data_IF_001865304512
#
_entry.id   IF_001865304512
#
_cell.length_a   1.000
_cell.length_b   1.000
_cell.length_c   1.000
_cell.angle_alpha   90.00
_cell.angle_beta   90.00
_cell.angle_gamma   90.00
#
_symmetry.space_group_name_H-M   'P 1'
#
loop_
_entity.id
_entity.type
_entity.pdbx_description
1 polymer ?
#
# COMPACT_ATOMS: atom_id res chain seq x y z
N UNK A 1 13.11 -18.76 16.37
CA UNK A 1 13.27 -19.96 15.73
C UNK A 1 11.95 -20.29 16.62
N UNK A 2 10.80 -21.37 16.19
CA UNK A 2 9.93 -22.71 16.60
C UNK A 2 9.01 -21.89 17.69
N UNK A 3 7.96 -22.16 17.46
CA UNK A 3 6.74 -23.03 17.20
C UNK A 3 5.81 -22.10 16.00
N UNK A 4 5.86 -23.08 15.51
CA UNK A 4 4.45 -23.40 14.65
C UNK A 4 3.49 -24.62 15.50
N UNK A 5 2.13 -24.14 15.90
CA UNK A 5 1.59 -25.10 16.34
C UNK A 5 0.06 -24.36 16.69
N UNK A 6 -1.08 -24.50 15.88
CA UNK A 6 -2.18 -24.53 16.34
C UNK A 6 -3.17 -23.65 17.13
N UNK A 7 -3.74 -22.76 15.91
CA UNK A 7 -4.35 -21.62 16.47
C UNK A 7 -4.35 -20.42 14.74
N UNK A 8 -6.08 -20.26 14.52
CA UNK A 8 -6.01 -19.20 13.22
C UNK A 8 -5.91 -17.79 13.91
N UNK A 9 -4.93 -17.66 13.70
CA UNK A 9 -4.32 -16.02 13.94
C UNK A 9 -3.23 -15.61 12.76
N UNK A 10 -3.92 -15.62 11.41
CA UNK A 10 -2.68 -15.10 10.64
C UNK A 10 -2.23 -13.88 11.20
N UNK A 11 -0.92 -13.52 11.32
CA UNK A 11 -0.24 -12.66 12.01
C UNK A 11 -0.94 -11.58 10.80
N UNK A 12 -0.87 -10.26 11.11
CA UNK A 12 -1.27 -9.26 10.22
C UNK A 12 -0.14 -8.55 9.36
N UNK A 13 -0.19 -7.96 7.96
CA UNK A 13 1.20 -7.29 7.61
C UNK A 13 1.80 -6.66 8.51
N UNK A 14 0.95 -5.85 9.65
CA UNK A 14 1.96 -5.06 10.25
C UNK A 14 2.82 -5.05 11.27
N UNK A 15 1.61 -6.51 11.86
CA UNK A 15 2.86 -7.34 12.88
C UNK A 15 3.67 -8.36 12.13
N UNK A 16 4.12 -8.45 11.02
CA UNK A 16 5.27 -8.89 10.28
C UNK A 16 6.12 -7.48 9.84
N UNK A 17 5.34 -6.49 9.83
CA UNK A 17 6.72 -5.26 9.39
C UNK A 17 7.06 -4.90 10.86
N UNK A 18 6.74 -4.79 12.11
CA UNK A 18 6.94 -4.52 13.15
C UNK A 18 7.77 -5.59 13.69
N UNK A 19 8.03 -6.69 13.66
CA UNK A 19 8.59 -7.79 14.47
C UNK A 19 10.19 -7.91 13.26
N UNK A 20 10.06 -7.15 11.62
CA UNK A 20 11.09 -6.98 11.14
C UNK A 20 12.24 -5.87 11.28
N UNK A 21 11.54 -5.21 12.47
CA UNK A 21 12.32 -3.49 12.47
C UNK A 21 13.24 -4.17 13.76
N UNK A 22 14.36 -3.37 13.47
CA UNK A 22 15.74 -3.78 14.04
C UNK A 22 15.46 -2.95 16.07
N UNK A 23 14.48 -1.75 15.58
CA UNK A 23 14.10 -1.54 17.34
C UNK A 23 12.59 -1.92 17.52
N UNK A 24 11.91 -2.22 16.94
CA UNK A 24 10.55 -2.29 17.29
C UNK A 24 10.19 -4.00 17.56
N UNK A 25 10.50 -4.75 16.81
CA UNK A 25 11.01 -5.90 17.54
C UNK A 25 11.25 -6.36 18.26
N UNK A 26 11.95 -5.70 19.00
CA UNK A 26 12.77 -5.85 20.77
C UNK A 26 11.78 -5.47 21.62
N UNK A 27 10.68 -4.47 21.17
CA UNK A 27 10.09 -3.73 22.10
C UNK A 27 8.99 -4.93 22.87
N UNK A 28 9.07 -4.40 24.45
CA UNK A 28 8.54 -5.43 25.48
C UNK A 28 7.24 -5.47 25.19
N UNK A 29 6.36 -4.37 24.87
CA UNK A 29 5.01 -4.07 24.52
C UNK A 29 4.62 -4.61 23.15
N UNK A 30 5.44 -4.69 22.68
CA UNK A 30 5.47 -5.61 20.93
C UNK A 30 5.10 -7.02 21.24
N UNK A 31 6.26 -7.63 22.51
CA UNK A 31 6.28 -8.66 22.38
C UNK A 31 5.09 -9.23 23.75
N UNK A 32 4.87 -8.50 24.32
CA UNK A 32 3.00 -8.93 25.33
C UNK A 32 2.24 -8.99 23.89
N UNK A 33 2.02 -7.67 23.22
CA UNK A 33 0.99 -7.62 22.14
C UNK A 33 0.81 -8.78 21.19
N UNK A 34 2.34 -9.70 21.24
CA UNK A 34 2.13 -10.78 20.35
C UNK A 34 1.97 -11.71 21.30
N UNK A 35 2.23 -12.10 22.48
CA UNK A 35 1.98 -13.31 23.50
C UNK A 35 0.87 -13.24 24.32
N UNK A 36 0.10 -12.34 23.97
CA UNK A 36 -1.21 -11.55 24.54
C UNK A 36 -2.33 -12.42 24.07
N UNK A 37 -3.03 -13.26 24.67
CA UNK A 37 -4.31 -14.34 24.55
C UNK A 37 -5.53 -13.42 24.72
N UNK A 38 -5.85 -12.71 25.57
CA UNK A 38 -7.05 -11.88 25.69
C UNK A 38 -7.00 -10.53 25.14
N UNK A 39 -8.36 -9.75 24.85
CA UNK A 39 -9.07 -8.70 23.95
C UNK A 39 -8.27 -7.65 25.18
N UNK A 40 -7.12 -6.57 24.70
CA UNK A 40 -6.98 -5.62 25.17
C UNK A 40 -7.87 -4.60 24.78
N UNK A 41 -8.81 -3.74 25.16
CA UNK A 41 -9.58 -3.05 25.71
C UNK A 41 -8.74 -1.40 25.94
N UNK A 42 -8.02 -1.07 24.21
CA UNK A 42 -7.39 -0.28 24.42
C UNK A 42 -7.89 1.03 23.87
N UNK A 43 -8.79 2.09 24.58
CA UNK A 43 -9.53 3.33 24.81
C UNK A 43 -8.93 4.34 23.58
N UNK A 44 -9.99 4.17 22.26
CA UNK A 44 -10.02 5.11 21.02
C UNK A 44 -9.66 6.57 21.94
N UNK A 45 -8.76 6.98 20.86
CA UNK A 45 -8.10 8.64 21.04
C UNK A 45 -9.22 9.24 20.15
N UNK A 46 -10.58 10.43 20.66
CA UNK A 46 -11.18 11.17 20.11
C UNK A 46 -10.52 11.98 19.06
N UNK A 47 -11.41 12.27 17.74
CA UNK A 47 -11.19 13.05 16.56
C UNK A 47 -10.21 14.83 17.13
N UNK A 48 -10.42 15.24 17.77
CA UNK A 48 -9.77 16.68 18.43
C UNK A 48 -8.76 16.64 18.91
N UNK A 49 -8.18 15.33 19.46
CA UNK A 49 -7.13 15.07 20.32
C UNK A 49 -5.75 14.32 18.66
N UNK A 50 -6.12 14.37 17.24
CA UNK A 50 -5.81 14.24 16.86
C UNK A 50 -5.10 15.19 15.51
N UNK A 51 -6.02 16.23 15.95
CA UNK A 51 -6.11 17.60 15.11
C UNK A 51 -5.50 18.51 16.03
N UNK A 52 -4.85 18.22 16.55
CA UNK A 52 -4.31 19.48 18.03
C UNK A 52 -3.31 20.38 16.86
N UNK A 53 -3.32 20.90 16.48
CA UNK A 53 -2.48 22.85 15.85
C UNK A 53 -1.50 22.48 14.66
N UNK A 54 -2.01 23.29 13.67
CA UNK A 54 -1.34 24.17 12.37
C UNK A 54 -0.72 25.59 13.23
N UNK A 55 0.12 25.50 13.99
CA UNK A 55 0.77 26.69 14.03
C UNK A 55 2.42 26.48 13.15
N UNK A 56 2.69 27.34 11.70
CA UNK A 56 4.07 27.75 11.50
C UNK A 56 4.78 28.33 12.89
N UNK A 57 5.50 28.43 13.33
CA UNK A 57 6.47 29.18 14.74
C UNK A 57 7.83 28.97 14.08
N UNK A 58 8.06 30.60 13.20
CA UNK A 58 9.57 31.05 13.46
C UNK A 58 10.38 31.00 14.41
N UNK A 59 11.32 30.30 14.85
CA UNK A 59 12.65 30.15 15.46
C UNK A 59 14.03 30.77 14.98
N UNK A 60 14.98 31.92 14.97
CA UNK A 60 16.22 31.92 14.87
C UNK A 60 16.95 31.69 16.05
N UNK A 61 18.10 30.03 15.35
CA UNK A 61 18.82 29.96 16.34
C UNK A 61 19.58 28.48 16.55
N UNK A 62 18.55 27.86 15.49
CA UNK A 62 18.03 26.02 15.43
C UNK A 62 17.86 25.46 14.02
N UNK A 63 18.82 26.71 13.11
CA UNK A 63 18.51 26.57 11.53
C UNK A 63 18.64 25.20 11.24
N UNK A 64 19.99 24.25 10.69
CA UNK A 64 20.13 23.31 10.62
C UNK A 64 19.36 22.31 11.10
N UNK A 65 18.62 22.16 11.63
CA UNK A 65 17.98 20.93 12.14
C UNK A 65 16.57 21.20 12.17
N UNK A 66 16.18 22.49 11.94
CA UNK A 66 14.50 23.07 11.75
C UNK A 66 14.31 22.93 10.32
N UNK A 67 15.46 23.40 9.31
CA UNK A 67 15.39 23.63 8.10
C UNK A 67 15.07 22.13 7.36
N UNK A 68 15.91 21.03 8.03
CA UNK A 68 15.91 19.69 7.69
C UNK A 68 14.50 19.20 7.74
N UNK A 69 14.08 19.12 8.93
CA UNK A 69 12.49 19.00 9.54
C UNK A 69 11.68 19.90 8.45
N UNK A 70 11.40 20.95 8.40
CA UNK A 70 10.78 21.42 7.63
C UNK A 70 11.22 21.01 6.11
N UNK A 71 12.11 21.26 5.49
CA UNK A 71 12.55 20.26 4.04
C UNK A 71 11.59 18.86 4.14
N UNK A 72 11.90 17.66 4.78
CA UNK A 72 11.40 16.78 5.09
C UNK A 72 9.82 16.92 5.16
N UNK A 73 8.92 17.83 5.67
CA UNK A 73 7.89 18.24 5.85
C UNK A 73 6.88 18.41 4.85
N UNK A 74 7.87 19.18 4.18
CA UNK A 74 7.03 19.51 2.66
C UNK A 74 7.21 18.51 1.77
N UNK A 75 8.49 17.96 1.69
CA UNK A 75 8.65 16.57 0.72
C UNK A 75 7.20 15.31 0.98
N UNK A 76 7.21 15.05 2.64
CA UNK A 76 6.13 14.35 2.98
C UNK A 76 4.73 14.43 2.41
N UNK A 77 4.58 15.76 2.80
CA UNK A 77 3.07 16.10 2.03
C UNK A 77 2.90 16.31 0.59
N UNK A 78 3.89 16.94 -0.36
CA UNK A 78 3.69 16.56 -1.60
C UNK A 78 4.20 14.69 -2.08
N UNK A 79 4.84 14.48 -1.13
CA UNK A 79 4.70 12.76 -1.56
C UNK A 79 3.40 12.03 -1.83
N UNK A 80 2.83 12.30 -0.01
CA UNK A 80 1.64 11.97 0.24
C UNK A 80 1.01 12.01 -0.93
N UNK A 81 0.22 13.46 -1.14
CA UNK A 81 -0.32 13.82 -2.54
C UNK A 81 -0.06 13.18 -3.90
N UNK A 82 1.05 12.51 -4.05
CA UNK A 82 1.45 11.79 -5.69
C UNK A 82 1.21 10.56 -5.36
N UNK A 83 0.91 9.81 -3.98
CA UNK A 83 0.89 8.35 -3.83
C UNK A 83 -0.40 8.12 -3.69
N UNK A 84 -1.37 9.17 -3.15
CA UNK A 84 -2.90 9.41 -3.17
C UNK A 84 -3.34 9.41 -4.66
N UNK A 85 -3.08 10.52 -5.19
CA UNK A 85 -3.80 10.12 -6.61
C UNK A 85 -2.96 9.17 -7.89
N UNK A 86 -1.91 8.55 -7.43
CA UNK A 86 -1.62 7.21 -7.60
C UNK A 86 -2.59 6.05 -7.49
N UNK A 87 -2.76 5.65 -5.93
CA UNK A 87 -3.98 5.34 -5.31
C UNK A 87 -5.26 5.03 -5.99
N UNK A 88 -5.24 6.60 -6.70
CA UNK A 88 -6.94 6.92 -6.73
C UNK A 88 -6.97 6.36 -8.70
N UNK A 89 -5.62 6.40 -9.72
CA UNK A 89 -5.59 5.83 -11.01
C UNK A 89 -5.73 4.69 -10.59
N UNK A 90 -4.99 3.75 -9.37
CA UNK A 90 -4.74 2.58 -9.86
C UNK A 90 -6.50 1.51 -9.29
N UNK A 91 -6.97 2.21 -8.60
CA UNK A 91 -8.38 1.72 -8.13
C UNK A 91 -9.43 2.21 -9.51
N UNK A 92 -9.60 2.90 -10.18
CA UNK A 92 -9.96 3.27 -11.55
C UNK A 92 -9.46 2.34 -12.30
N UNK A 93 -8.50 1.89 -12.48
CA UNK A 93 -7.49 0.79 -13.58
C UNK A 93 -8.35 -0.62 -13.32
N UNK A 94 -8.29 -1.13 -11.84
CA UNK A 94 -8.87 -2.46 -11.29
C UNK A 94 -11.18 -2.26 -11.63
N UNK A 95 -11.08 -1.13 -11.53
CA UNK A 95 -12.38 -0.82 -11.82
C UNK A 95 -12.69 -1.07 -13.11
N UNK A 96 -12.02 0.00 -14.43
CA UNK A 96 -12.17 -0.61 -15.46
C UNK A 96 -11.98 -2.40 -15.96
N UNK A 97 -10.82 -2.69 -15.27
CA UNK A 97 -10.99 -4.45 -15.89
C UNK A 97 -12.37 -5.00 -15.51
N UNK A 98 -12.97 -4.65 -14.08
CA UNK A 98 -14.08 -5.39 -13.98
C UNK A 98 -15.49 -4.69 -14.90
N UNK A 99 -15.21 -3.97 -15.29
CA UNK A 99 -15.91 -3.47 -16.61
C UNK A 99 -15.59 -4.25 -17.67
N UNK A 100 -14.89 -4.14 -18.20
CA UNK A 100 -14.23 -5.38 -19.42
C UNK A 100 -14.66 -6.82 -18.76
N UNK A 101 -14.80 -7.32 -17.45
CA UNK A 101 -14.98 -8.94 -17.24
C UNK A 101 -16.75 -8.76 -17.37
N UNK A 102 -16.99 -7.61 -16.78
CA UNK A 102 -18.74 -8.10 -17.02
C UNK A 102 -19.40 -7.81 -18.85
N UNK A 103 -18.66 -6.76 -19.63
CA UNK A 103 -18.84 -6.80 -21.05
C UNK A 103 -18.66 -7.84 -21.56
N UNK A 104 -17.53 -9.01 -21.50
CA UNK A 104 -17.26 -10.10 -21.80
C UNK A 104 -18.47 -11.23 -21.05
N UNK A 105 -19.09 -10.77 -20.12
CA UNK A 105 -20.24 -11.87 -19.48
C UNK A 105 -21.40 -11.81 -20.63
N UNK A 106 -21.67 -10.74 -20.48
CA UNK A 106 -22.26 -10.11 -20.77
C UNK A 106 -22.20 -10.43 -23.07
N UNK A 107 -21.46 -10.75 -23.44
CA UNK A 107 -21.19 -10.70 -24.85
C UNK A 107 -21.48 -12.37 -24.84
N UNK A 108 -20.91 -13.20 -23.81
CA UNK A 108 -20.92 -14.67 -23.97
C UNK A 108 -22.45 -15.02 -23.75
N UNK A 109 -23.13 -14.20 -23.53
CA UNK A 109 -24.71 -14.33 -23.08
C UNK A 109 -25.22 -14.38 -24.02
N UNK A 110 -25.31 -12.95 -24.77
CA UNK A 110 -25.59 -12.86 -26.38
C UNK A 110 -25.58 -13.91 -27.07
N UNK A 111 -24.40 -14.46 -27.35
CA UNK A 111 -23.70 -15.32 -28.44
C UNK A 111 -24.57 -16.73 -28.18
N UNK A 112 -24.10 -16.92 -26.37
CA UNK A 112 -24.92 -18.27 -26.12
C UNK A 112 -26.43 -18.17 -27.06
N UNK A 113 -27.26 -17.45 -26.52
CA UNK A 113 -28.98 -17.24 -27.16
C UNK A 113 -28.35 -16.91 -28.48
N UNK A 114 -28.25 -16.31 -29.28
CA UNK A 114 -27.94 -16.49 -30.86
C UNK A 114 -28.01 -17.73 -31.19
N UNK A 115 -27.03 -18.65 -30.29
CA UNK A 115 -26.49 -19.72 -30.84
C UNK A 115 -27.56 -21.22 -31.01
N UNK A 116 -28.61 -20.66 -29.57
CA UNK A 116 -29.92 -21.66 -29.48
C UNK A 116 -30.92 -21.38 -30.54
N UNK A 117 -31.46 -20.37 -31.48
CA UNK A 117 -31.78 -19.66 -31.99
C UNK A 117 -31.49 -20.27 -33.74
N UNK A 118 -30.23 -20.51 -34.00
CA UNK A 118 -29.33 -21.20 -34.80
C UNK A 118 -29.20 -22.08 -35.39
N UNK A 119 -30.09 -23.17 -36.42
CA UNK A 119 -30.09 -24.52 -36.79
C UNK A 119 -28.60 -25.10 -37.62
N UNK A 120 -28.33 -24.31 -37.86
CA UNK A 120 -26.71 -24.87 -39.13
C UNK A 120 -25.65 -24.65 -38.10
N UNK A 121 -24.35 -25.24 -39.00
CA UNK A 121 -23.11 -25.29 -38.52
C UNK A 121 -22.68 -24.04 -37.46
N UNK A 122 -23.38 -22.58 -38.40
CA UNK A 122 -22.77 -21.44 -37.06
C UNK A 122 -22.82 -21.77 -36.22
N UNK A 123 -23.90 -22.36 -35.49
CA UNK A 123 -24.18 -22.74 -34.25
C UNK A 123 -23.02 -23.20 -32.96
N UNK A 124 -22.18 -24.26 -33.59
CA UNK A 124 -20.73 -24.76 -32.99
C UNK A 124 -19.71 -23.50 -32.94
N UNK A 125 -19.70 -22.47 -33.53
CA UNK A 125 -18.65 -21.62 -33.80
C UNK A 125 -19.38 -20.65 -32.93
N UNK A 126 -20.45 -19.98 -32.72
CA UNK A 126 -21.14 -18.98 -31.67
C UNK A 126 -20.96 -19.56 -30.54
N UNK A 127 -20.77 -21.10 -29.70
CA UNK A 127 -20.96 -21.49 -28.16
C UNK A 127 -19.25 -21.50 -28.66
N UNK A 128 -18.55 -21.46 -29.64
CA UNK A 128 -16.52 -21.61 -29.03
C UNK A 128 -16.64 -20.08 -28.96
N UNK A 129 -16.97 -19.22 -29.67
CA UNK A 129 -16.65 -17.36 -29.26
C UNK A 129 -16.83 -17.26 -27.75
N UNK A 130 -18.34 -18.02 -27.51
CA UNK A 130 -19.16 -17.42 -26.15
C UNK A 130 -18.14 -18.17 -25.16
N UNK A 131 -17.53 -19.72 -25.37
CA UNK A 131 -16.50 -19.95 -24.14
C UNK A 131 -15.35 -19.00 -24.40
N UNK A 132 -14.96 -18.69 -25.23
CA UNK A 132 -13.51 -17.83 -25.13
C UNK A 132 -13.94 -16.40 -24.52
N UNK A 133 -15.02 -15.78 -24.81
CA UNK A 133 -15.19 -14.59 -23.79
C UNK A 133 -15.20 -14.90 -22.04
N UNK A 134 -16.20 -16.17 -21.79
CA UNK A 134 -15.89 -16.92 -20.44
C UNK A 134 -14.74 -17.07 -19.95
N UNK A 135 -13.47 -17.45 -21.24
CA UNK A 135 -12.45 -17.71 -20.64
C UNK A 135 -11.71 -16.27 -20.13
N UNK A 136 -11.67 -15.08 -21.23
CA UNK A 136 -11.58 -13.69 -21.06
C UNK A 136 -11.68 -13.00 -19.55
N UNK A 137 -12.61 -13.26 -19.35
CA UNK A 137 -13.85 -12.91 -18.16
C UNK A 137 -13.00 -13.24 -17.32
N UNK A 138 -12.71 -14.54 -16.75
CA UNK A 138 -11.89 -15.10 -16.27
C UNK A 138 -10.27 -14.61 -15.83
N UNK A 139 -9.41 -14.32 -16.96
CA UNK A 139 -8.29 -13.49 -17.20
C UNK A 139 -8.32 -11.61 -16.72
N UNK A 140 -9.07 -11.07 -17.25
CA UNK A 140 -9.41 -9.73 -16.15
C UNK A 140 -10.22 -9.58 -15.04
N UNK A 141 -10.56 -10.58 -14.90
CA UNK A 141 -10.60 -10.66 -13.05
C UNK A 141 -9.58 -11.01 -12.07
N UNK A 142 -8.66 -11.87 -13.12
CA UNK A 142 -7.24 -11.96 -12.75
C UNK A 142 -6.27 -10.64 -12.40
N UNK A 143 -6.69 -10.27 -13.38
CA UNK A 143 -5.54 -8.80 -13.75
C UNK A 143 -5.93 -7.65 -12.33
N UNK A 144 -7.52 -7.84 -12.47
CA UNK A 144 -7.72 -6.87 -11.56
C UNK A 144 -7.34 -7.03 -10.15
N UNK A 145 -7.50 -8.45 -10.05
CA UNK A 145 -7.32 -8.77 -8.76
C UNK A 145 -5.60 -8.85 -8.06
N UNK A 146 -4.62 -9.45 -9.05
CA UNK A 146 -3.39 -9.32 -9.23
C UNK A 146 -3.08 -8.25 -8.88
N UNK A 147 -3.75 -6.99 -9.98
CA UNK A 147 -2.96 -5.49 -9.54
C UNK A 147 -3.51 -4.73 -8.28
N UNK A 148 -4.79 -4.98 -7.83
CA UNK A 148 -5.17 -4.80 -6.64
C UNK A 148 -4.12 -4.91 -5.34
N UNK A 149 -3.84 -6.00 -5.38
CA UNK A 149 -3.19 -6.63 -4.28
C UNK A 149 -1.43 -6.13 -5.01
N UNK A 150 -0.91 -5.88 -6.00
CA UNK A 150 -0.06 -5.53 -6.13
C UNK A 150 0.51 -4.16 -6.09
N UNK A 151 -0.40 -3.50 -7.00
CA UNK A 151 -0.39 -1.95 -7.03
C UNK A 151 -0.81 -1.18 -5.91
N UNK A 152 -2.17 -1.16 -5.78
CA UNK A 152 -3.26 -0.51 -4.84
C UNK A 152 -2.69 -0.46 -3.15
N UNK A 153 -3.05 -1.88 -3.23
CA UNK A 153 -2.32 -2.16 -1.94
C UNK A 153 -0.95 -1.62 -1.13
N UNK A 154 -0.19 -1.69 -1.69
CA UNK A 154 1.25 -1.08 -1.97
C UNK A 154 0.80 0.35 -1.80
N UNK A 155 -0.01 1.14 -2.40
CA UNK A 155 -0.15 2.41 -2.35
C UNK A 155 -0.60 2.93 -1.03
N UNK A 156 -1.40 2.06 -0.54
CA UNK A 156 -2.57 2.29 0.73
C UNK A 156 -1.71 2.45 2.01
N UNK A 157 -0.81 0.87 1.74
CA UNK A 157 0.10 1.06 2.56
C UNK A 157 1.21 2.09 2.69
N UNK A 158 1.54 2.52 1.71
CA UNK A 158 2.88 4.30 2.04
C UNK A 158 1.60 4.90 2.16
N UNK A 159 0.73 5.34 1.27
CA UNK A 159 -0.15 6.60 2.36
C UNK A 159 0.13 6.32 3.58
N UNK A 160 -0.23 5.32 4.69
CA UNK A 160 -0.35 5.10 6.25
C UNK A 160 1.29 5.73 6.77
N UNK A 161 2.08 4.72 6.14
CA UNK A 161 3.32 5.36 6.74
C UNK A 161 4.08 6.63 6.68
N UNK A 162 3.82 7.18 5.03
CA UNK A 162 3.82 8.98 4.90
C UNK A 162 2.94 9.84 6.38
N UNK A 163 2.01 9.18 6.64
CA UNK A 163 1.21 9.63 7.55
C UNK A 163 1.87 9.78 9.21
N UNK A 164 2.79 8.03 9.29
CA UNK A 164 3.05 8.27 10.62
C UNK A 164 4.64 8.78 10.58
N UNK A 165 5.21 9.14 9.35
CA UNK A 165 5.91 9.99 9.23
C UNK A 165 6.10 11.36 9.23
N UNK A 166 5.02 11.70 9.35
CA UNK A 166 4.51 13.28 9.15
C UNK A 166 3.86 13.05 10.87
N UNK A 167 3.32 12.11 11.68
CA UNK A 167 3.56 12.67 12.86
C UNK A 167 4.53 12.42 13.43
N UNK A 168 5.61 11.66 13.45
CA UNK A 168 6.61 11.22 14.04
C UNK A 168 7.64 12.92 13.92
N UNK A 169 7.47 13.61 12.63
CA UNK A 169 8.06 14.91 12.66
C UNK A 169 7.45 15.41 13.45
N UNK A 170 5.86 15.78 13.66
CA UNK A 170 5.05 16.88 14.73
C UNK A 170 5.65 16.54 15.60
N UNK A 171 5.24 15.50 16.22
CA UNK A 171 5.50 15.03 17.86
C UNK A 171 7.24 15.40 18.05
N UNK A 172 8.30 15.19 16.99
CA UNK A 172 9.69 15.48 17.20
C UNK A 172 9.75 17.24 17.35
N UNK A 173 9.08 18.22 16.34
CA UNK A 173 9.50 19.15 16.15
C UNK A 173 8.49 20.05 17.49
N UNK A 174 7.43 19.66 18.04
CA UNK A 174 6.74 19.57 19.54
C UNK A 174 7.43 19.64 20.61
N UNK A 175 8.06 18.42 20.71
CA UNK A 175 9.13 17.82 21.97
C UNK A 175 10.13 18.63 21.54
N UNK A 176 11.23 19.18 20.81
CA UNK A 176 11.76 20.42 20.41
C UNK A 176 11.68 21.52 21.10
N UNK A 177 10.51 22.69 20.97
CA UNK A 177 10.00 23.79 21.02
C UNK A 177 9.78 23.60 22.57
N UNK A 178 8.97 22.56 22.37
CA UNK A 178 8.59 22.44 24.33
C UNK A 178 9.85 22.52 25.46
N UNK A 179 11.40 21.86 24.52
CA UNK A 179 12.06 21.79 25.43
C UNK A 179 12.86 23.18 25.37
N UNK A 180 13.08 23.93 24.15
CA UNK A 180 13.31 25.05 23.88
C UNK A 180 13.16 26.10 25.18
N UNK A 181 11.41 26.54 25.52
CA UNK A 181 10.93 27.14 26.27
C UNK A 181 11.24 26.72 27.96
N UNK A 182 11.55 25.02 27.91
CA UNK A 182 11.76 25.11 28.90
C UNK A 182 13.32 24.79 29.72
N UNK A 183 14.29 25.24 28.27
CA UNK A 183 15.81 25.15 28.65
C UNK A 183 16.26 27.19 28.51
N UNK A 184 15.61 27.95 27.82
CA UNK A 184 15.16 29.57 28.48
C UNK A 184 15.11 29.64 29.94
N UNK A 185 14.13 28.67 30.57
CA UNK A 185 14.17 28.93 31.77
C UNK A 185 14.91 28.46 32.99
N UNK A 186 15.84 27.06 32.21
CA UNK A 186 16.76 26.36 33.39
C UNK A 186 17.91 26.11 32.56
N UNK A 187 19.32 26.92 32.66
CA UNK A 187 20.43 26.43 32.46
C UNK A 187 20.73 25.10 32.39
N UNK A 188 20.36 23.98 32.32
CA UNK A 188 20.77 22.38 32.27
C UNK A 188 21.61 22.05 31.34
N UNK A 189 22.41 21.39 31.40
CA UNK A 189 23.14 20.22 30.64
C UNK A 189 22.71 19.54 30.44
N UNK A 190 22.26 18.34 30.92
CA UNK A 190 21.76 17.19 30.43
C UNK A 190 20.29 17.32 29.72
N UNK A 191 19.81 18.58 29.73
CA UNK A 191 19.01 18.18 28.40
C UNK A 191 19.19 18.72 27.27
N UNK A 192 20.66 19.04 26.84
CA UNK A 192 20.88 19.46 25.65
C UNK A 192 21.66 17.58 25.06
N UNK A 193 21.75 16.88 25.50
CA UNK A 193 21.94 15.65 25.15
C UNK A 193 20.77 14.71 24.46
N UNK A 194 19.82 14.80 25.53
CA UNK A 194 18.25 14.37 24.72
C UNK A 194 17.78 15.12 23.58
N UNK A 195 18.16 16.40 23.59
CA UNK A 195 17.85 17.02 22.65
C UNK A 195 18.56 16.44 20.91
N UNK A 196 19.44 16.42 21.21
CA UNK A 196 20.45 15.63 20.19
C UNK A 196 19.98 14.02 19.17
N UNK A 197 19.80 13.40 21.15
CA UNK A 197 19.43 11.82 20.46
C UNK A 197 18.16 12.06 19.69
N UNK A 198 17.08 12.54 19.99
CA UNK A 198 15.89 13.11 19.18
C UNK A 198 15.91 13.13 18.12
N UNK A 199 16.42 14.16 17.70
CA UNK A 199 16.47 14.75 15.97
C UNK A 199 17.93 14.24 15.46
N UNK A 200 18.75 13.44 15.86
CA UNK A 200 19.49 11.47 15.49
C UNK A 200 18.57 10.54 14.67
N UNK A 201 18.12 10.19 16.32
CA UNK A 201 17.24 9.03 15.85
C UNK A 201 15.51 9.39 15.24
N UNK A 202 15.34 10.75 14.50
CA UNK A 202 14.22 10.38 13.64
C UNK A 202 15.20 10.95 12.02
N UNK A 203 16.31 11.55 12.23
CA UNK A 203 16.69 11.29 10.72
C UNK A 203 17.12 10.18 10.24
N UNK A 204 17.44 9.01 11.07
CA UNK A 204 17.76 8.31 11.03
C UNK A 204 16.51 6.95 10.33
N UNK A 205 15.52 7.33 11.07
CA UNK A 205 14.07 6.45 10.77
C UNK A 205 14.02 7.19 9.49
N UNK A 206 13.77 8.78 9.28
CA UNK A 206 13.54 9.29 7.79
C UNK A 206 14.49 8.40 6.35
N UNK A 207 15.73 8.74 6.80
CA UNK A 207 16.60 7.93 5.53
C UNK A 207 16.10 6.36 5.48
N UNK A 208 16.11 5.97 6.43
CA UNK A 208 15.52 4.48 6.38
C UNK A 208 13.96 4.32 5.80
N UNK A 209 13.45 4.85 6.12
CA UNK A 209 12.32 4.83 5.31
C UNK A 209 12.03 5.23 3.91
N UNK A 210 12.77 6.49 3.60
CA UNK A 210 13.36 6.59 1.95
C UNK A 210 14.03 5.54 0.92
N UNK A 211 14.98 4.80 1.73
CA UNK A 211 15.67 3.43 1.30
C UNK A 211 14.65 1.97 1.23
N UNK A 212 13.86 2.21 2.32
CA UNK A 212 13.20 0.84 2.14
C UNK A 212 11.59 0.94 1.26
N UNK A 213 11.42 2.50 0.87
CA UNK A 213 10.55 2.61 0.43
C UNK A 213 11.12 2.42 -1.09
N UNK A 214 12.20 3.08 -1.95
CA UNK A 214 12.28 3.02 -3.25
C UNK A 214 12.56 1.52 -3.36
N UNK A 215 13.21 0.23 -2.61
CA UNK A 215 13.20 -1.01 -2.90
C UNK A 215 11.47 -1.78 -2.66
N UNK A 216 11.03 -1.31 -2.05
CA UNK A 216 9.65 -1.90 -1.87
C UNK A 216 9.09 -1.63 -3.71
N UNK A 217 9.06 -0.17 -4.30
CA UNK A 217 8.60 -0.11 -4.92
C UNK A 217 9.21 -0.42 -6.36
N UNK A 218 10.53 -0.20 -6.24
CA UNK A 218 11.18 -1.54 -7.72
C UNK A 218 11.05 -2.48 -7.50
N UNK A 219 10.82 -3.49 -6.45
CA UNK A 219 10.04 -4.89 -6.54
C UNK A 219 8.91 -5.12 -6.83
N UNK A 220 8.01 -4.28 -6.49
CA UNK A 220 6.60 -4.80 -6.77
C UNK A 220 6.25 -4.00 -8.32
N UNK A 221 7.05 -3.00 -9.02
CA UNK A 221 6.93 -2.92 -10.09
C UNK A 221 7.27 -3.39 -11.10
N UNK A 222 8.07 -4.33 -10.66
CA UNK A 222 8.61 -5.61 -11.71
C UNK A 222 7.67 -7.00 -11.60
N UNK A 223 7.49 -6.74 -10.15
CA UNK A 223 6.45 -8.34 -9.90
C UNK A 223 5.02 -8.20 -10.87
N UNK A 224 4.99 -6.73 -11.01
CA UNK A 224 3.41 -6.11 -11.44
C UNK A 224 3.65 -6.44 -13.11
N UNK A 225 5.04 -6.09 -13.70
CA UNK A 225 4.79 -5.88 -15.28
C UNK A 225 5.47 -7.69 -15.78
N UNK A 226 5.57 -7.99 -15.02
CA UNK A 226 5.96 -9.75 -15.20
C UNK A 226 4.48 -10.67 -15.15
N UNK A 227 3.88 -9.68 -14.24
CA UNK A 227 2.50 -10.67 -14.16
C UNK A 227 1.26 -10.02 -15.09
N UNK A 228 1.51 -8.24 -15.75
CA UNK A 228 0.95 -8.03 -16.91
C UNK A 228 1.19 -8.58 -17.96
N UNK A 229 2.72 -9.67 -18.19
CA UNK A 229 3.13 -10.33 -19.14
C UNK A 229 2.86 -11.77 -19.71
N UNK A 230 2.45 -12.45 -18.41
CA UNK A 230 1.86 -13.13 -18.23
C UNK A 230 0.55 -13.40 -18.48
N UNK A 231 -0.41 -12.39 -17.96
CA UNK A 231 -1.89 -12.01 -18.70
C UNK A 231 -2.03 -12.12 -19.79
N UNK A 232 -1.00 -10.93 -20.49
CA UNK A 232 -0.99 -10.73 -22.02
C UNK A 232 -0.84 -11.94 -23.11
N UNK A 233 0.14 -12.86 -22.28
CA UNK A 233 0.38 -14.26 -23.21
C UNK A 233 -0.55 -14.98 -23.09
N UNK A 234 -1.40 -15.29 -21.74
CA UNK A 234 -2.40 -16.33 -21.88
C UNK A 234 -4.01 -15.42 -22.64
N UNK A 235 -4.20 -14.17 -22.88
CA UNK A 235 -5.71 -13.64 -23.86
C UNK A 235 -4.49 -14.16 -24.92
N UNK A 236 -3.51 -13.64 -25.58
CA UNK A 236 -3.00 -14.41 -26.72
C UNK A 236 -3.30 -15.81 -26.92
N UNK A 237 -2.88 -16.75 -26.17
CA UNK A 237 -3.03 -17.93 -25.89
C UNK A 237 -4.37 -18.78 -26.48
N UNK A 238 -5.49 -17.52 -25.91
CA UNK A 238 -6.56 -18.28 -25.62
C UNK A 238 -7.47 -17.71 -26.83
N UNK A 239 -6.98 -16.70 -27.49
CA UNK A 239 -7.29 -15.74 -28.90
C UNK A 239 -6.94 -16.65 -29.42
N UNK A 240 -5.41 -17.03 -29.99
CA UNK A 240 -5.00 -17.43 -31.13
C UNK A 240 -5.61 -19.48 -31.09
N UNK A 241 -5.90 -20.17 -30.01
CA UNK A 241 -6.64 -21.28 -29.95
C UNK A 241 -8.12 -21.17 -30.62
N UNK A 242 -8.99 -19.88 -30.57
CA UNK A 242 -10.27 -19.92 -31.17
C UNK A 242 -9.64 -19.66 -32.57
N UNK A 243 -8.79 -18.62 -33.29
CA UNK A 243 -8.55 -18.72 -34.82
C UNK A 243 -8.28 -19.31 -35.16
N UNK A 244 -7.41 -20.52 -34.61
CA UNK A 244 -7.15 -21.42 -35.05
C UNK A 244 -8.42 -22.34 -35.44
N UNK A 245 -9.14 -22.90 -34.57
CA UNK A 245 -10.79 -23.45 -34.10
C UNK A 245 -11.27 -22.80 -36.06
N UNK A 246 -11.16 -22.00 -36.33
CA UNK A 246 -11.44 -21.51 -37.62
C UNK A 246 -11.38 -21.60 -38.86
N UNK A 247 -9.67 -21.95 -38.69
CA UNK A 247 -9.12 -21.97 -39.79
C UNK A 247 -8.71 -23.23 -40.22
N UNK A 248 -9.02 -24.51 -39.53
CA UNK A 248 -8.89 -25.59 -39.27
C UNK A 248 -10.61 -26.98 -39.23
N UNK A 249 -11.20 -26.01 -40.21
CA UNK A 249 -12.48 -26.74 -40.59
C UNK A 249 -13.47 -25.34 -41.83
#
# INVERSE_FOLDING_TARGET
>A
MQKLGEGEGSMTKEEFWLSSHPVLSTDRNFHVFLEYDQDLSVRWKNTKEMFGGFFKILFTGVKEVDDFFEQENDFLINYYNRIKDSCVKADKMTSSHKNVADDYIHTAACLHSLALEEPTVIKKYLLKVAELFEKLMKVEGGISSDEDLKLTELLRYYMLNIEAAKDLLHRCTKALTDYEKSNKALDKAQFKEQRCQLSKSAKEELINFKRKKVAAFRKNLIEMSELEIKHARNSVSLLQSCIDLFENN
#
